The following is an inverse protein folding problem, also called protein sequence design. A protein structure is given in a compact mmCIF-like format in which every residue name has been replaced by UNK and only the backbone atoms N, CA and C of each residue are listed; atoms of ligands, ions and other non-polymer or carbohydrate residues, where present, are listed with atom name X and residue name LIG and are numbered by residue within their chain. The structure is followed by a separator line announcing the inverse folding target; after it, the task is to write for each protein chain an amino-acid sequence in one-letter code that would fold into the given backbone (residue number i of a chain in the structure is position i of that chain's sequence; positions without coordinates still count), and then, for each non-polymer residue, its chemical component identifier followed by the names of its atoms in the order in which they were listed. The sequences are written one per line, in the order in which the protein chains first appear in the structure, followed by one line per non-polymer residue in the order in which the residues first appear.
data_IF_329671745178
#
_entry.id   IF_329671745178
#
_cell.length_a   1.000
_cell.length_b   1.000
_cell.length_c   1.000
_cell.angle_alpha   90.00
_cell.angle_beta   90.00
_cell.angle_gamma   90.00
#
_symmetry.space_group_name_H-M   'P 1'
#
loop_
_entity.id
_entity.type
_entity.pdbx_description
1 polymer ?
#
# COMPACT_ATOMS: atom_id res chain seq x y z
N UNK A 1 2.16 -12.05 15.55
CA UNK A 1 1.86 -11.28 14.29
C UNK A 1 0.10 -10.61 14.25
N UNK A 2 -0.17 -9.84 14.61
CA UNK A 2 -1.35 -9.20 14.31
C UNK A 2 -1.94 -7.80 13.61
N UNK A 3 -2.70 -8.66 12.60
CA UNK A 3 -3.67 -7.81 11.73
C UNK A 3 -4.45 -7.12 12.29
N UNK A 4 -5.24 -5.87 11.62
CA UNK A 4 -5.84 -5.19 12.97
C UNK A 4 -6.36 -3.69 11.99
N UNK A 5 -7.07 -3.49 11.71
CA UNK A 5 -7.53 -2.09 11.26
C UNK A 5 -6.56 -1.18 11.94
N UNK A 6 -6.40 0.25 11.35
CA UNK A 6 -5.76 1.28 12.37
C UNK A 6 -6.53 2.24 12.57
N UNK A 7 -6.99 2.56 13.94
CA UNK A 7 -7.81 3.49 14.37
C UNK A 7 -6.99 4.86 14.59
N UNK A 8 -7.85 5.91 15.00
CA UNK A 8 -7.45 7.14 15.29
C UNK A 8 -6.71 7.21 16.17
N UNK A 9 -6.85 6.80 17.51
CA UNK A 9 -6.14 6.64 18.72
C UNK A 9 -4.57 6.06 17.95
N UNK A 10 -4.29 5.25 16.96
CA UNK A 10 -2.87 5.27 16.75
C UNK A 10 -2.12 5.60 15.72
N UNK A 11 -2.87 6.58 15.39
CA UNK A 11 -2.26 7.56 14.69
C UNK A 11 -0.58 8.58 15.15
N UNK A 12 -0.78 8.80 16.26
CA UNK A 12 0.58 9.62 16.78
C UNK A 12 1.45 8.64 17.10
N UNK A 13 1.60 7.30 17.76
CA UNK A 13 2.41 6.36 16.90
C UNK A 13 2.44 5.33 15.92
N UNK A 14 1.64 5.30 15.16
CA UNK A 14 1.87 4.81 13.86
C UNK A 14 2.43 5.32 12.35
N UNK A 15 1.59 6.11 12.51
CA UNK A 15 2.22 7.31 11.26
C UNK A 15 3.41 7.44 11.00
N UNK A 16 4.39 7.63 12.02
CA UNK A 16 5.80 7.87 11.80
C UNK A 16 6.42 6.53 11.70
N UNK A 17 6.02 5.77 12.20
CA UNK A 17 6.38 4.63 11.99
C UNK A 17 6.07 3.92 10.39
N UNK A 18 4.76 4.13 10.10
CA UNK A 18 4.39 3.99 8.70
C UNK A 18 5.29 4.82 7.79
N UNK A 19 5.51 5.90 7.87
CA UNK A 19 6.38 7.05 6.95
C UNK A 19 7.56 6.06 7.01
N UNK A 20 8.16 6.08 7.74
CA UNK A 20 9.66 5.56 7.93
C UNK A 20 9.90 4.49 7.23
N UNK A 21 8.95 3.08 7.54
CA UNK A 21 8.76 1.97 6.68
C UNK A 21 8.50 2.40 5.55
N UNK A 22 8.10 3.17 4.78
CA UNK A 22 7.78 3.54 2.93
C UNK A 22 8.87 3.51 2.72
N UNK A 23 9.77 4.95 3.28
CA UNK A 23 10.79 5.85 3.25
C UNK A 23 11.47 4.61 3.01
N UNK A 24 12.06 3.74 3.86
CA UNK A 24 12.87 2.13 3.83
C UNK A 24 12.92 1.73 2.60
N UNK A 25 11.42 1.79 2.16
CA UNK A 25 11.39 0.50 1.33
C UNK A 25 11.20 1.20 -0.19
N UNK A 26 11.17 2.43 -0.16
CA UNK A 26 10.82 3.68 -1.68
C UNK A 26 12.88 3.19 -1.85
N UNK A 27 13.36 4.11 -0.84
CA UNK A 27 14.79 3.84 -0.99
C UNK A 27 15.66 2.84 -1.78
N UNK A 28 14.99 1.66 -1.17
CA UNK A 28 16.01 0.24 -1.62
C UNK A 28 15.19 0.02 -2.87
N UNK A 29 13.99 -0.04 -3.15
CA UNK A 29 13.54 -0.85 -4.05
C UNK A 29 12.52 0.05 -5.56
N UNK A 30 12.41 1.37 -5.33
CA UNK A 30 11.35 2.00 -6.27
C UNK A 30 11.96 3.72 -6.46
N UNK A 31 12.78 4.21 -5.81
CA UNK A 31 13.04 5.32 -6.36
C UNK A 31 14.03 5.40 -7.87
N UNK A 32 14.85 3.89 -7.78
CA UNK A 32 15.55 3.62 -8.57
C UNK A 32 14.68 4.09 -10.22
N UNK A 33 13.51 3.23 -10.33
CA UNK A 33 12.91 3.81 -11.14
C UNK A 33 12.16 4.76 -11.64
N UNK A 34 12.40 5.66 -11.04
CA UNK A 34 11.86 7.11 -11.58
C UNK A 34 12.80 7.90 -11.40
N UNK A 35 12.63 9.25 -12.35
CA UNK A 35 13.53 10.23 -11.95
C UNK A 35 13.93 11.02 -10.88
N UNK A 36 14.91 11.54 -10.89
CA UNK A 36 15.59 12.29 -9.36
C UNK A 36 14.34 13.37 -8.36
N UNK A 37 13.65 14.02 -9.93
CA UNK A 37 12.39 14.71 -9.58
C UNK A 37 11.15 14.34 -8.59
N UNK A 38 10.88 13.31 -9.60
CA UNK A 38 9.76 12.03 -8.91
C UNK A 38 10.27 11.43 -7.68
N UNK A 39 11.17 10.79 -7.51
CA UNK A 39 11.47 10.05 -6.40
C UNK A 39 11.40 10.92 -5.45
N UNK A 40 11.92 12.32 -5.64
CA UNK A 40 12.04 13.32 -4.31
C UNK A 40 10.74 13.91 -4.06
N UNK A 41 9.69 14.01 -4.72
CA UNK A 41 8.19 14.15 -4.72
C UNK A 41 7.07 12.88 -3.96
N UNK A 42 7.65 11.50 -4.70
CA UNK A 42 7.00 10.99 -4.00
C UNK A 42 7.42 10.61 -2.54
N UNK A 43 8.69 10.77 -1.95
CA UNK A 43 9.17 10.98 -0.70
C UNK A 43 8.78 11.85 -0.16
N UNK A 44 8.84 13.24 -0.28
CA UNK A 44 7.87 14.20 0.43
C UNK A 44 6.39 14.20 0.56
N UNK A 45 5.68 13.53 -0.34
CA UNK A 45 4.12 13.51 -0.29
C UNK A 45 4.02 11.93 0.88
N UNK A 46 4.75 11.35 0.87
CA UNK A 46 4.68 10.56 1.66
C UNK A 46 5.21 9.73 2.91
N UNK A 47 5.88 11.76 3.52
CA UNK A 47 6.19 11.57 4.41
C UNK A 47 5.29 11.38 5.98
N UNK A 48 5.20 11.52 7.32
CA UNK A 48 4.36 11.52 8.28
C UNK A 48 3.26 12.14 7.89
N UNK A 49 3.61 13.38 7.45
CA UNK A 49 2.40 14.66 7.39
C UNK A 49 1.61 14.11 5.84
N UNK A 50 1.84 13.21 5.07
CA UNK A 50 1.75 12.76 4.38
C UNK A 50 0.63 11.28 4.86
N UNK A 51 1.20 10.56 5.04
CA UNK A 51 0.08 9.70 5.92
C UNK A 51 -1.09 9.95 6.70
N UNK A 52 -0.49 11.07 7.89
CA UNK A 52 -2.04 11.70 8.22
C UNK A 52 -2.96 12.36 7.25
N UNK A 53 -2.48 13.03 6.47
CA UNK A 53 -3.62 13.73 5.29
C UNK A 53 -4.06 12.89 4.79
N UNK A 54 -3.67 11.42 4.74
CA UNK A 54 -4.82 10.85 3.97
C UNK A 54 -5.28 9.82 5.09
N UNK A 55 -5.06 9.43 6.02
CA UNK A 55 -5.73 9.03 6.32
C UNK A 55 -6.80 9.74 7.16
N UNK A 56 -6.51 11.33 7.54
CA UNK A 56 -7.56 12.22 7.65
C UNK A 56 -8.43 12.32 6.59
N UNK A 57 -8.20 11.80 4.91
CA UNK A 57 -9.21 11.92 4.70
C UNK A 57 -9.91 10.53 4.19
N UNK A 58 -9.95 9.79 4.97
CA UNK A 58 -11.00 8.43 5.52
C UNK A 58 -10.21 7.79 4.57
N UNK A 59 -9.00 7.07 4.00
CA UNK A 59 -8.42 6.21 3.64
C UNK A 59 -8.27 5.32 4.53
N UNK A 60 -8.45 4.17 4.12
CA UNK A 60 -9.23 2.92 5.28
C UNK A 60 -7.61 1.95 5.27
N UNK A 61 -7.00 1.85 6.33
CA UNK A 61 -5.47 0.94 6.71
C UNK A 61 -5.88 -0.12 7.50
N UNK A 62 -4.86 -1.18 7.29
CA UNK A 62 -4.95 -2.04 7.91
C UNK A 62 -3.44 -2.09 8.60
N UNK A 63 -2.97 -2.68 9.88
CA UNK A 63 -1.48 -2.58 10.33
C UNK A 63 -1.40 -3.99 10.82
N UNK A 64 -0.01 -4.47 10.41
CA UNK A 64 0.51 -5.90 11.03
C UNK A 64 1.51 -5.81 11.91
N UNK A 65 1.28 -5.73 13.23
CA UNK A 65 2.20 -5.64 14.15
C UNK A 65 2.71 -6.99 14.81
N UNK A 66 4.15 -7.10 14.83
CA UNK A 66 4.84 -7.97 15.45
C UNK A 66 5.39 -7.65 17.19
N UNK A 67 4.34 -7.88 18.14
CA UNK A 67 4.80 -6.89 19.18
C UNK A 67 4.03 -5.40 18.70
N UNK A 68 5.45 -4.71 19.25
CA UNK A 68 5.10 -2.97 19.09
C UNK A 68 5.84 -2.60 17.72
N UNK A 69 6.75 -3.68 17.23
CA UNK A 69 6.95 -3.22 16.06
C UNK A 69 6.07 -3.30 15.22
N UNK A 70 6.22 -2.37 13.77
CA UNK A 70 5.26 -2.19 12.58
C UNK A 70 6.00 -3.57 11.69
N UNK A 71 5.52 -4.14 11.30
CA UNK A 71 5.79 -5.20 10.34
C UNK A 71 5.30 -5.10 8.32
N UNK A 72 4.22 -4.30 8.78
CA UNK A 72 3.89 -4.16 7.61
C UNK A 72 2.48 -2.91 7.57
N UNK A 73 2.20 -2.54 6.44
CA UNK A 73 0.42 -1.56 6.04
C UNK A 73 0.17 -2.20 4.67
N UNK A 74 -1.50 -1.54 4.64
CA UNK A 74 -2.21 -1.96 3.34
C UNK A 74 -2.78 -0.52 4.22
N UNK A 75 -3.34 0.44 2.75
CA UNK A 75 -4.43 1.34 2.61
C UNK A 75 -5.27 1.57 1.32
N UNK A 76 -6.50 1.46 1.83
CA UNK A 76 -7.03 1.57 0.16
C UNK A 76 -8.32 2.94 0.28
N UNK A 77 -8.25 3.45 -1.16
CA UNK A 77 -8.86 4.41 -1.14
C UNK A 77 -9.98 4.07 -1.63
N UNK A 78 -11.35 4.49 -1.29
CA UNK A 78 -12.15 4.66 -2.06
C UNK A 78 -13.16 3.68 -2.15
N UNK A 79 -12.74 2.47 -1.04
CA UNK A 79 -13.42 1.03 -1.34
C UNK A 79 -13.03 0.31 -2.83
N UNK A 80 -11.68 0.80 -2.79
CA UNK A 80 -11.82 0.82 -4.77
C UNK A 80 -10.14 0.46 -5.09
N UNK A 81 -9.50 1.44 -4.64
CA UNK A 81 -8.30 1.62 -4.70
C UNK A 81 -6.82 1.19 -3.98
N UNK A 82 -5.94 0.04 -4.31
CA UNK A 82 -5.02 0.08 -3.16
C UNK A 82 -3.86 1.00 -3.56
N UNK A 83 -3.69 1.58 -2.56
CA UNK A 83 -3.03 3.19 -2.71
C UNK A 83 -2.05 2.61 -2.41
N UNK A 84 -1.39 2.21 -0.76
CA UNK A 84 -0.06 1.26 -0.28
C UNK A 84 -0.53 -0.04 0.00
N UNK A 85 0.72 -0.36 0.29
CA UNK A 85 1.14 -2.21 0.45
C UNK A 85 2.22 -1.92 0.47
N UNK A 86 3.33 -2.18 1.78
CA UNK A 86 4.32 -2.04 2.41
C UNK A 86 4.41 -3.48 3.42
N UNK A 87 5.69 -4.08 3.46
CA UNK A 87 5.90 -5.24 3.94
C UNK A 87 7.81 -4.71 4.32
N UNK A 88 7.88 -4.85 5.67
CA UNK A 88 9.54 -4.81 6.14
C UNK A 88 10.18 -5.78 5.74
N UNK A 89 11.19 -5.85 5.43
CA UNK A 89 12.33 -6.54 4.65
C UNK A 89 12.37 -7.82 5.62
N UNK A 90 12.32 -7.78 6.93
CA UNK A 90 12.51 -8.69 8.04
C UNK A 90 11.45 -9.76 8.25
N UNK A 91 9.94 -9.39 7.76
CA UNK A 91 8.95 -9.75 7.18
C UNK A 91 8.23 -9.80 5.27
N UNK A 92 9.12 -10.17 4.81
CA UNK A 92 8.70 -10.30 3.81
C UNK A 92 9.38 -12.48 3.30
N UNK A 93 8.22 -12.16 2.40
CA UNK A 93 8.16 -13.79 1.56
C UNK A 93 7.31 -14.95 2.87
N UNK A 94 6.67 -14.09 4.06
CA UNK A 94 6.07 -15.16 4.86
C UNK A 94 4.02 -14.93 4.48
N UNK A 95 3.84 -14.56 3.54
CA UNK A 95 2.35 -14.37 3.30
C UNK A 95 1.70 -12.75 3.79
N UNK A 96 2.69 -12.09 4.68
CA UNK A 96 2.32 -11.51 5.34
C UNK A 96 1.47 -10.10 4.18
N UNK A 97 1.82 -9.58 2.98
CA UNK A 97 1.33 -8.97 2.22
C UNK A 97 -0.22 -9.69 1.67
N UNK A 98 -0.40 -10.76 1.46
CA UNK A 98 -1.53 -11.43 1.29
C UNK A 98 -2.61 -11.21 2.49
N UNK A 99 -1.83 -11.56 3.52
CA UNK A 99 -2.85 -11.09 4.85
C UNK A 99 -3.57 -10.20 5.29
N UNK A 100 -2.63 -8.93 4.88
CA UNK A 100 -3.24 -7.49 4.97
C UNK A 100 -4.26 -7.18 3.58
N UNK A 101 -3.63 -7.84 2.43
CA UNK A 101 -4.61 -7.41 1.56
C UNK A 101 -5.97 -8.22 1.76
N UNK A 102 -6.13 -9.59 2.36
CA UNK A 102 -7.29 -10.31 2.81
C UNK A 102 -8.08 -9.80 3.27
N UNK A 103 -7.63 -9.12 4.66
CA UNK A 103 -8.32 -8.29 5.68
C UNK A 103 -8.66 -7.03 4.51
N UNK A 104 -8.02 -6.64 4.21
CA UNK A 104 -8.54 -4.85 3.70
C UNK A 104 -9.44 -4.90 2.88
N UNK A 105 -9.33 -6.03 1.69
CA UNK A 105 -10.33 -6.41 1.15
C UNK A 105 -11.78 -6.98 1.44
N UNK A 106 -11.79 -7.64 2.23
CA UNK A 106 -12.68 -8.02 3.27
C UNK A 106 -13.56 -7.19 3.61
N UNK A 107 -13.21 -5.68 4.61
CA UNK A 107 -13.42 -4.62 5.13
C UNK A 107 -14.20 -3.49 3.78
N UNK A 108 -13.26 -3.93 2.78
CA UNK A 108 -13.98 -2.50 1.91
C UNK A 108 -15.10 -3.01 1.49
N UNK A 109 -14.90 -4.66 1.12
CA UNK A 109 -16.51 -5.01 0.68
C UNK A 109 -17.22 -4.86 1.52
N UNK A 110 -17.54 -5.05 3.17
CA UNK A 110 -18.28 -4.95 3.76
C UNK A 110 -18.87 -3.28 4.27
N UNK A 111 -17.87 -2.63 3.60
CA UNK A 111 -18.63 -0.94 3.52
C UNK A 111 -18.93 -0.82 2.13
N UNK A 112 -19.60 -1.65 1.60
CA UNK A 112 -19.97 -1.48 0.03
C UNK A 112 -19.12 -1.42 -1.04
N UNK A 113 -18.19 -1.94 -0.97
CA UNK A 113 -16.97 -2.12 -2.05
C UNK A 113 -17.51 -3.13 -3.04
N UNK A 114 -17.65 -2.73 -4.18
CA UNK A 114 -17.88 -3.94 -5.38
C UNK A 114 -17.20 -5.23 -5.49
N UNK A 115 -15.83 -4.93 -4.86
CA UNK A 115 -15.18 -5.93 -4.88
C UNK A 115 -13.77 -6.18 -5.99
N UNK A 116 -14.43 -4.67 -6.81
CA UNK A 116 -13.19 -4.53 -8.30
C UNK A 116 -12.25 -3.58 -7.38
N UNK A 117 -10.68 -4.21 -7.82
CA UNK A 117 -10.00 -3.30 -7.39
C UNK A 117 -8.93 -2.94 -8.23
N UNK A 118 -8.32 -1.40 -8.12
CA UNK A 118 -7.16 -1.26 -9.20
C UNK A 118 -5.68 -1.20 -8.07
N UNK A 119 -4.67 -0.85 -8.72
CA UNK A 119 -3.46 -0.54 -8.18
C UNK A 119 -2.33 0.00 -8.64
N UNK A 120 -1.66 0.88 -8.72
CA UNK A 120 -0.46 1.74 -9.47
C UNK A 120 0.80 0.82 -8.80
N UNK A 121 1.41 -0.24 -9.43
CA UNK A 121 2.10 -0.76 -8.97
C UNK A 121 3.88 -0.22 -9.50
N UNK A 122 4.32 -0.09 -8.88
CA UNK A 122 6.12 -0.13 -9.23
C UNK A 122 6.30 -1.13 -9.60
N UNK A 123 7.63 -1.08 -10.64
CA UNK A 123 7.48 -2.31 -11.93
C UNK A 123 8.20 -3.63 -10.39
N UNK A 124 9.21 -2.69 -9.60
CA UNK A 124 9.13 -4.09 -8.09
C UNK A 124 8.23 -4.98 -7.87
N UNK A 125 7.12 -4.16 -7.61
CA UNK A 125 5.66 -4.87 -7.04
C UNK A 125 5.14 -5.28 -7.85
N UNK A 126 4.92 -5.75 -9.20
CA UNK A 126 4.26 -6.31 -10.10
C UNK A 126 4.23 -7.45 -9.89
N UNK A 127 4.89 -8.55 -9.59
CA UNK A 127 4.92 -9.55 -9.45
C UNK A 127 4.49 -10.11 -7.75
N UNK A 128 4.01 -9.35 -7.15
CA UNK A 128 3.77 -9.72 -5.76
C UNK A 128 1.84 -9.54 -6.32
N UNK A 129 1.52 -8.29 -6.93
CA UNK A 129 0.84 -7.92 -7.06
C UNK A 129 -0.39 -9.33 -8.08
N UNK A 130 0.26 -9.46 -9.22
CA UNK A 130 0.09 -10.79 -9.76
C UNK A 130 -0.26 -11.70 -9.28
N UNK A 131 0.73 -11.98 -8.07
CA UNK A 131 0.45 -13.30 -7.00
C UNK A 131 -1.04 -13.24 -5.91
N UNK A 132 -1.27 -12.02 -5.99
CA UNK A 132 -2.56 -11.82 -5.05
C UNK A 132 -3.62 -11.54 -6.58
N UNK A 133 -3.63 -11.63 -7.59
CA UNK A 133 -4.46 -11.67 -8.68
C UNK A 133 -4.57 -10.67 -9.35
N UNK A 134 -4.32 -9.74 -9.60
CA UNK A 134 -4.12 -8.40 -10.27
C UNK A 134 -3.41 -8.82 -11.39
N UNK A 135 -4.13 -8.44 -12.42
CA UNK A 135 -3.33 -8.46 -13.50
C UNK A 135 -2.95 -6.76 -13.94
N UNK A 136 -2.09 -6.75 -15.27
CA UNK A 136 -1.67 -5.32 -15.78
C UNK A 136 -2.90 -4.90 -16.85
N UNK A 137 -3.15 -3.46 -16.82
CA UNK A 137 -4.82 -2.81 -17.93
C UNK A 137 -4.09 -2.15 -18.93
N UNK A 138 -2.63 -1.77 -18.67
CA UNK A 138 -1.93 -0.99 -19.52
C UNK A 138 -0.49 -0.94 -19.51
N UNK A 139 0.58 -0.29 -20.54
CA UNK A 139 1.82 -0.54 -20.50
C UNK A 139 2.39 0.01 -19.20
N UNK A 140 3.52 0.04 -18.85
CA UNK A 140 4.30 0.70 -17.94
C UNK A 140 4.16 2.71 -18.05
N UNK A 141 3.25 3.21 -17.16
CA UNK A 141 3.34 4.61 -17.56
C UNK A 141 4.92 5.69 -16.48
N UNK A 142 4.47 7.27 -17.06
CA UNK A 142 5.72 7.86 -15.80
C UNK A 142 4.48 9.07 -16.04
N UNK A 143 4.65 9.26 -14.70
CA UNK A 143 3.90 10.78 -14.52
C UNK A 143 4.07 11.63 -13.21
N UNK A 144 4.78 12.54 -13.92
CA UNK A 144 5.80 13.55 -12.90
C UNK A 144 6.87 13.30 -12.61
N UNK A 145 7.71 11.61 -13.53
CA UNK A 145 8.53 11.64 -13.25
C UNK A 145 8.37 9.92 -12.22
N UNK A 146 7.57 9.94 -11.80
CA UNK A 146 7.08 8.56 -11.02
C UNK A 146 6.37 7.34 -11.80
N UNK A 147 7.54 6.49 -12.18
CA UNK A 147 7.02 5.24 -13.07
C UNK A 147 6.29 4.49 -12.26
N UNK A 148 4.81 3.94 -13.00
CA UNK A 148 4.19 2.74 -12.50
C UNK A 148 3.19 1.99 -13.55
N UNK A 149 3.25 0.88 -12.62
CA UNK A 149 1.92 -0.03 -13.94
C UNK A 149 0.46 -0.36 -13.31
N UNK A 150 -0.19 0.20 -14.24
CA UNK A 150 -1.97 0.05 -13.63
C UNK A 150 -2.25 -1.52 -13.47
N UNK A 151 -2.61 -2.04 -13.07
CA UNK A 151 -2.99 -3.22 -12.69
C UNK A 151 -4.68 -3.22 -11.94
N UNK A 152 -5.45 -4.40 -12.42
CA UNK A 152 -6.85 -4.63 -11.94
C UNK A 152 -6.99 -6.16 -11.39
N UNK A 153 -8.02 -5.72 -10.60
CA UNK A 153 -8.39 -7.10 -9.91
C UNK A 153 -10.10 -6.96 -10.20
N UNK A 154 -10.47 -8.12 -10.29
CA UNK A 154 -11.85 -8.17 -10.56
C UNK A 154 -12.60 -8.69 -9.55
N UNK A 155 -14.02 -8.63 -9.49
CA UNK A 155 -14.75 -9.42 -8.25
C UNK A 155 -14.94 -10.75 -9.51
N UNK A 156 -14.56 -11.74 -8.03
CA UNK A 156 -14.70 -13.25 -9.20
C UNK A 156 -15.98 -13.85 -8.45
N UNK A 157 -16.98 -13.14 -7.98
CA UNK A 157 -18.14 -13.72 -7.42
C UNK A 157 -17.76 -14.42 -6.09
N UNK A 158 -18.93 -15.08 -5.44
CA UNK A 158 -18.81 -16.12 -4.34
C UNK A 158 -18.53 -17.30 -4.43
#
# INVERSE_FOLDING_TARGET
MVIRPLDSADVPVLAPAMAALLRSLALEFIVHESTPLGAATFLAENDEHGIRSYLARGYACHVALDGERLAGFIAIRDNSHLFHLFVGTAWQRQGLARRLWHAARAAAIARGGDGNFTVNASNYAVLAYERLGFVRVAPTQCVKGLSFNPMHLAWAGD
#
